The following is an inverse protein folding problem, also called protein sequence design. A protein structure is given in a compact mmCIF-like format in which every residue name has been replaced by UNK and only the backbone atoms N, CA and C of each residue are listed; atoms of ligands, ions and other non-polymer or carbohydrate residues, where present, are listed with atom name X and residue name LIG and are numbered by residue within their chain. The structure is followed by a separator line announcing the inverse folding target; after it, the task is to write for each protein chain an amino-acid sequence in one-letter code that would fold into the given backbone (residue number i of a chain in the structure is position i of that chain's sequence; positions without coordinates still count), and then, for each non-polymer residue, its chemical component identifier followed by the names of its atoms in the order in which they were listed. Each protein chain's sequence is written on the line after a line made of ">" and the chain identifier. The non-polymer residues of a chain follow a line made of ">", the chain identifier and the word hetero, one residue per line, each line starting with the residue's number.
data_IF_510421306997
#
_entry.id   IF_510421306997
#
_cell.length_a   1.000
_cell.length_b   1.000
_cell.length_c   1.000
_cell.angle_alpha   90.00
_cell.angle_beta   90.00
_cell.angle_gamma   90.00
#
_symmetry.space_group_name_H-M   'P 1'
#
loop_
_entity.id
_entity.type
_entity.pdbx_description
1 polymer ?
#
# COMPACT_ATOMS: atom_id res chain seq x y z
N UNK A 1 1.37 21.50 -0.79
CA UNK A 1 2.17 23.16 -1.63
C UNK A 1 0.57 23.53 -1.69
N UNK A 2 0.69 24.83 -1.29
CA UNK A 2 -0.39 25.20 -1.50
C UNK A 2 -0.81 26.24 -2.51
N UNK A 3 -1.58 25.90 -3.41
CA UNK A 3 -2.16 26.60 -4.54
C UNK A 3 -3.13 27.40 -4.58
N UNK A 4 -2.85 29.09 -4.74
CA UNK A 4 -3.22 30.30 -4.70
C UNK A 4 -4.93 29.70 -6.05
N UNK A 5 -6.19 29.99 -5.20
CA UNK A 5 -7.20 29.69 -6.20
C UNK A 5 -7.39 30.27 -7.38
N UNK A 6 -6.44 31.67 -7.62
CA UNK A 6 -6.02 32.71 -8.70
C UNK A 6 -5.04 32.04 -9.54
N UNK A 7 -4.30 31.93 -8.59
CA UNK A 7 -2.89 30.91 -9.86
C UNK A 7 -3.36 29.79 -10.39
N UNK A 8 -4.29 28.83 -9.98
CA UNK A 8 -4.82 27.41 -10.61
C UNK A 8 -5.55 28.07 -11.91
N UNK A 9 -6.38 28.70 -11.61
CA UNK A 9 -7.24 29.46 -12.76
C UNK A 9 -6.34 30.18 -14.27
N UNK A 10 -5.19 30.52 -13.55
CA UNK A 10 -4.28 31.85 -14.79
C UNK A 10 -3.54 30.61 -15.22
N UNK A 11 -2.76 29.43 -14.39
CA UNK A 11 -2.06 28.76 -15.18
C UNK A 11 -2.82 27.28 -15.88
N UNK A 12 -4.12 27.21 -15.14
CA UNK A 12 -4.93 26.60 -16.71
C UNK A 12 -5.26 27.73 -17.61
N UNK A 13 -5.48 28.67 -18.00
CA UNK A 13 -5.45 29.45 -19.24
C UNK A 13 -4.16 29.68 -20.13
N UNK A 14 -3.25 29.55 -18.68
CA UNK A 14 -1.71 29.59 -19.68
C UNK A 14 -1.31 28.80 -20.04
N UNK A 15 -1.50 27.64 -19.91
CA UNK A 15 -0.81 25.81 -20.24
C UNK A 15 -2.26 24.97 -20.18
N UNK A 16 -3.16 24.70 -20.88
CA UNK A 16 -4.25 24.17 -21.49
C UNK A 16 -4.07 22.60 -20.41
N UNK A 17 -5.14 22.20 -19.32
CA UNK A 17 -4.66 20.85 -18.89
C UNK A 17 -3.52 20.68 -18.12
N UNK A 18 -2.70 21.25 -17.59
CA UNK A 18 -1.76 21.42 -16.59
C UNK A 18 -2.14 20.74 -15.42
N UNK A 19 -3.10 21.05 -15.02
CA UNK A 19 -3.93 19.99 -13.84
C UNK A 19 -4.07 19.21 -14.31
N UNK A 20 -4.78 18.47 -14.91
CA UNK A 20 -4.47 17.20 -15.48
C UNK A 20 -3.38 16.28 -15.17
N UNK A 21 -2.38 16.81 -15.57
CA UNK A 21 -1.20 16.11 -15.35
C UNK A 21 -0.98 15.82 -13.91
N UNK A 22 -0.75 17.54 -13.26
CA UNK A 22 0.23 17.46 -11.97
C UNK A 22 -0.90 16.51 -10.67
N UNK A 23 -2.21 16.23 -11.43
CA UNK A 23 -3.11 15.88 -10.22
C UNK A 23 -2.83 14.26 -10.14
N UNK A 24 -2.74 13.81 -11.74
CA UNK A 24 -2.53 11.98 -11.75
C UNK A 24 -0.71 11.91 -11.52
N UNK A 25 0.31 13.19 -11.21
CA UNK A 25 1.71 13.01 -10.74
C UNK A 25 1.71 12.89 -8.96
N UNK A 26 0.77 13.61 -8.41
CA UNK A 26 0.46 14.03 -7.55
C UNK A 26 0.15 12.32 -6.48
N UNK A 27 -1.20 11.93 -7.27
CA UNK A 27 -2.02 10.89 -7.15
C UNK A 27 -0.86 9.90 -7.11
N UNK A 28 -0.24 9.32 -8.12
CA UNK A 28 0.53 8.27 -8.64
C UNK A 28 1.53 8.42 -7.59
N UNK A 29 2.38 8.97 -7.09
CA UNK A 29 3.16 9.93 -5.97
C UNK A 29 2.63 8.90 -4.33
N UNK A 30 1.62 9.47 -3.93
CA UNK A 30 1.11 8.95 -2.56
C UNK A 30 0.85 7.13 -2.81
N UNK A 31 0.23 7.13 -3.95
CA UNK A 31 -0.49 5.82 -4.21
C UNK A 31 1.19 4.67 -3.52
N UNK A 32 1.71 4.89 -4.54
CA UNK A 32 3.59 4.30 -4.76
C UNK A 32 3.98 4.41 -3.24
N UNK A 33 3.90 5.34 -2.36
CA UNK A 33 4.21 5.60 -0.79
C UNK A 33 3.52 4.46 -0.08
N UNK A 34 2.06 4.63 -0.32
CA UNK A 34 1.13 3.55 0.54
C UNK A 34 1.43 2.01 0.30
N UNK A 35 1.55 2.07 -1.00
CA UNK A 35 1.69 0.29 -1.51
C UNK A 35 3.07 -0.20 -0.25
N UNK A 36 3.89 0.54 -0.48
CA UNK A 36 4.99 0.03 0.26
C UNK A 36 4.92 0.36 1.75
N UNK A 37 4.00 1.16 2.16
CA UNK A 37 3.72 1.06 3.66
C UNK A 37 2.86 -0.21 4.06
N UNK A 38 2.02 -0.92 3.16
CA UNK A 38 1.50 -1.52 3.41
C UNK A 38 1.97 -3.13 2.89
N UNK A 39 3.10 -2.94 2.87
CA UNK A 39 3.94 -4.53 1.89
C UNK A 39 4.12 -5.22 3.52
N UNK A 40 4.43 -4.79 4.66
CA UNK A 40 5.18 -6.07 5.08
C UNK A 40 3.89 -6.86 6.02
N UNK A 41 2.53 -6.75 5.49
CA UNK A 41 1.45 -7.04 6.43
C UNK A 41 0.67 -7.67 5.60
N UNK A 42 0.03 -8.27 6.03
CA UNK A 42 -2.09 -8.45 5.19
C UNK A 42 -2.76 -7.18 5.29
N UNK A 43 -3.13 -6.07 4.06
CA UNK A 43 -3.82 -5.16 4.56
C UNK A 43 -5.11 -5.62 5.11
N UNK A 44 -5.29 -4.45 5.41
CA UNK A 44 -7.29 -4.48 5.59
C UNK A 44 -7.77 -4.43 4.29
N UNK A 45 -9.08 -4.68 4.58
CA UNK A 45 -10.35 -4.55 3.30
C UNK A 45 -10.46 -3.04 3.26
N UNK A 46 -10.04 -2.04 3.95
CA UNK A 46 -10.08 -0.85 3.83
C UNK A 46 -8.85 -0.29 3.13
N UNK A 47 -7.55 -1.03 3.55
CA UNK A 47 -6.09 -0.44 2.77
C UNK A 47 -6.45 -0.82 1.32
N UNK A 48 -6.76 -2.12 0.97
CA UNK A 48 -6.91 -2.42 -0.24
C UNK A 48 -7.84 -2.33 -0.86
N UNK A 49 -8.93 -1.83 -0.43
CA UNK A 49 -9.81 -0.68 -1.20
C UNK A 49 -9.23 -0.16 -1.81
N UNK A 50 -9.07 0.96 -0.83
CA UNK A 50 -7.79 2.41 -1.48
C UNK A 50 -7.06 2.30 -2.55
N UNK A 51 -6.24 1.53 -2.08
CA UNK A 51 -5.25 1.43 -3.08
C UNK A 51 -5.72 0.68 -4.30
N UNK A 52 -6.93 -0.21 -4.43
CA UNK A 52 -7.94 -0.37 -5.91
C UNK A 52 -8.21 0.98 -6.39
N UNK A 53 -8.82 1.81 -5.22
CA UNK A 53 -9.20 2.71 -6.09
C UNK A 53 -8.64 3.79 -6.55
N UNK A 54 -7.43 4.14 -5.49
CA UNK A 54 -6.75 5.29 -6.33
C UNK A 54 -6.00 4.71 -7.64
N UNK A 55 -5.65 3.13 -8.06
CA UNK A 55 -5.15 2.36 -9.02
C UNK A 55 -6.98 2.78 -10.39
N UNK A 56 -7.97 2.53 -10.04
CA UNK A 56 -8.92 2.88 -11.34
C UNK A 56 -9.28 4.24 -11.40
N UNK A 57 -8.47 5.13 -10.44
CA UNK A 57 -8.80 6.42 -11.12
C UNK A 57 -7.39 7.07 -11.96
N UNK A 58 -6.39 5.97 -11.64
CA UNK A 58 -5.37 6.34 -13.01
C UNK A 58 -5.39 4.93 -14.21
N UNK A 59 -6.23 4.26 -13.98
CA UNK A 59 -6.06 3.57 -15.48
C UNK A 59 -6.49 4.28 -16.21
N UNK A 60 -6.05 3.68 -17.48
CA UNK A 60 -6.35 4.32 -18.59
C UNK A 60 -5.89 6.00 -18.70
N UNK A 61 -5.01 6.83 -18.29
CA UNK A 61 -5.35 8.01 -17.82
C UNK A 61 -4.67 8.67 -19.14
N UNK A 62 -4.98 9.61 -19.97
CA UNK A 62 -5.22 10.00 -21.02
C UNK A 62 -3.69 10.73 -21.20
N UNK A 63 -3.15 10.60 -22.78
CA UNK A 63 -2.00 11.27 -23.31
C UNK A 63 -2.04 12.13 -23.33
N UNK A 64 -1.23 13.36 -23.47
CA UNK A 64 -1.62 14.63 -24.12
C UNK A 64 -1.61 14.51 -25.97
N UNK A 65 -2.44 15.47 -25.82
CA UNK A 65 -3.08 15.58 -26.99
C UNK A 65 -4.30 14.90 -27.49
N UNK A 66 -4.61 13.51 -26.30
CA UNK A 66 -6.36 13.32 -26.43
C UNK A 66 -7.28 13.58 -26.78
N UNK A 67 -7.87 13.16 -28.01
CA UNK A 67 -8.69 13.81 -28.90
C UNK A 67 -10.52 13.68 -27.46
N UNK A 68 -10.03 13.27 -26.61
CA UNK A 68 -11.23 12.55 -25.43
C UNK A 68 -10.74 13.66 -24.23
N UNK A 69 -9.95 14.47 -24.11
CA UNK A 69 -9.52 15.70 -23.09
C UNK A 69 -10.51 16.92 -23.88
N UNK A 70 -10.93 17.32 -23.25
CA UNK A 70 -11.47 18.89 -23.20
C UNK A 70 -10.88 19.85 -22.15
N UNK A 71 -10.91 21.09 -22.42
CA UNK A 71 -10.77 21.93 -21.36
C UNK A 71 -11.75 22.40 -20.37
N UNK A 72 -10.96 23.20 -19.10
CA UNK A 72 -11.71 23.39 -18.00
C UNK A 72 -12.86 23.90 -18.62
N UNK A 73 -13.98 23.88 -18.30
CA UNK A 73 -14.72 25.24 -18.79
C UNK A 73 -15.14 26.70 -17.77
N UNK A 74 -15.16 27.47 -17.60
CA UNK A 74 -15.33 28.67 -16.53
C UNK A 74 -15.87 28.66 -15.36
N UNK A 75 -17.10 27.74 -15.83
CA UNK A 75 -18.23 27.36 -14.34
C UNK A 75 -17.41 26.09 -13.63
N UNK A 76 -16.49 25.38 -13.87
CA UNK A 76 -15.84 24.77 -13.11
C UNK A 76 -14.62 24.70 -12.77
N UNK A 77 -14.36 25.81 -13.01
CA UNK A 77 -12.87 25.84 -12.63
C UNK A 77 -12.75 26.74 -11.39
N UNK A 78 -13.94 26.72 -10.56
CA UNK A 78 -14.04 27.27 -9.03
C UNK A 78 -14.06 25.87 -8.20
N UNK A 79 -14.94 25.03 -8.57
CA UNK A 79 -14.65 23.28 -8.06
C UNK A 79 -13.65 22.67 -8.34
N UNK A 80 -12.51 22.79 -9.71
CA UNK A 80 -11.52 22.03 -9.57
C UNK A 80 -10.23 23.03 -9.08
N UNK A 81 -10.41 24.20 -8.46
CA UNK A 81 -9.18 24.75 -7.39
C UNK A 81 -9.84 24.32 -6.46
N UNK A 82 -10.82 23.86 -6.02
CA UNK A 82 -11.53 23.36 -4.44
C UNK A 82 -10.59 22.36 -4.29
N UNK A 83 -11.24 21.03 -5.43
CA UNK A 83 -10.53 19.31 -5.48
C UNK A 83 -8.68 19.57 -5.54
N UNK A 84 -7.98 20.64 -6.00
CA UNK A 84 -6.66 20.49 -6.24
C UNK A 84 -6.18 21.14 -4.53
N UNK A 85 -6.96 21.73 -3.83
CA UNK A 85 -6.52 22.83 -2.67
C UNK A 85 -6.48 21.47 -1.60
N UNK A 86 -7.98 20.53 -1.97
CA UNK A 86 -8.39 19.48 -0.92
C UNK A 86 -7.01 18.09 -1.26
N UNK A 87 -6.68 18.44 -2.20
CA UNK A 87 -5.62 17.11 -2.80
C UNK A 87 -3.90 17.37 -1.87
N UNK A 88 -3.90 18.92 -2.31
CA UNK A 88 -2.58 19.32 -1.42
C UNK A 88 -3.15 19.27 0.48
N UNK A 89 -4.02 19.77 0.46
CA UNK A 89 -4.59 19.23 2.00
C UNK A 89 -3.87 17.51 2.96
N UNK A 90 -4.58 16.96 1.85
CA UNK A 90 -4.62 15.67 2.22
C UNK A 90 -3.78 14.79 2.33
N UNK A 91 -3.01 15.25 0.98
CA UNK A 91 -1.34 14.87 0.92
C UNK A 91 -0.67 15.51 2.23
N UNK A 92 -0.37 16.44 2.68
CA UNK A 92 0.34 17.03 3.97
C UNK A 92 -0.22 15.93 5.44
N UNK A 93 -1.69 15.58 4.77
CA UNK A 93 -2.20 14.88 6.20
C UNK A 93 -1.83 12.87 6.35
N UNK A 94 -1.70 12.32 4.81
CA UNK A 94 -1.32 11.15 4.23
C UNK A 94 0.41 11.59 4.81
N UNK A 95 1.33 12.94 4.63
CA UNK A 95 2.61 12.46 5.06
C UNK A 95 2.97 12.33 6.61
N UNK A 96 1.83 12.96 7.63
CA UNK A 96 1.44 12.57 8.60
C UNK A 96 1.22 11.38 9.19
N UNK A 97 0.07 10.62 8.12
CA UNK A 97 -0.01 9.38 8.92
C UNK A 97 1.11 8.41 8.70
N UNK A 98 1.83 8.41 7.42
CA UNK A 98 3.19 8.19 7.08
C UNK A 98 4.10 7.92 8.15
N UNK A 99 4.86 9.10 8.81
CA UNK A 99 5.61 9.47 10.02
C UNK A 99 5.07 8.90 11.12
N UNK A 100 3.86 8.58 10.92
CA UNK A 100 3.06 7.83 12.42
C UNK A 100 2.88 6.24 12.24
N UNK A 101 3.49 6.01 11.00
CA UNK A 101 3.15 4.54 10.91
C UNK A 101 1.70 3.86 10.80
N UNK A 102 0.98 5.21 10.40
CA UNK A 102 -0.82 4.98 10.44
C UNK A 102 -1.40 4.85 9.35
N UNK A 103 -1.10 3.52 8.73
CA UNK A 103 -1.64 2.92 7.34
C UNK A 103 -3.12 3.28 7.67
N UNK A 104 -3.77 3.25 8.36
CA UNK A 104 -5.46 3.52 8.32
C UNK A 104 -5.84 4.46 7.58
N UNK A 105 -5.01 5.57 8.67
CA UNK A 105 -5.21 7.54 8.48
C UNK A 105 -4.96 7.30 6.94
N UNK A 106 -3.99 6.85 6.73
CA UNK A 106 -3.04 7.01 5.17
C UNK A 106 -4.22 6.33 4.05
N UNK A 107 -4.69 5.78 4.35
CA UNK A 107 -6.03 4.56 3.27
C UNK A 107 -6.90 5.57 3.25
N UNK A 108 -7.42 5.93 4.69
CA UNK A 108 -8.53 7.04 3.98
C UNK A 108 -8.11 8.83 3.73
N UNK A 109 -7.18 8.94 3.76
CA UNK A 109 -6.39 10.27 2.88
C UNK A 109 -6.26 9.91 1.16
N UNK A 110 -5.73 8.27 0.83
CA UNK A 110 -5.25 8.24 -0.28
C UNK A 110 -7.15 8.11 -0.69
N UNK A 111 -8.12 7.62 -0.05
CA UNK A 111 -8.99 7.96 -0.65
C UNK A 111 -9.72 9.47 -0.87
N UNK A 112 -9.27 9.95 -0.10
CA UNK A 112 -10.06 11.94 -0.37
C UNK A 112 -9.21 12.33 -1.64
N UNK A 113 -7.75 12.00 -1.54
CA UNK A 113 -6.81 12.39 -2.98
C UNK A 113 -7.77 11.77 -4.02
N UNK A 114 -7.92 10.50 -4.10
CA UNK A 114 -8.24 9.65 -5.12
C UNK A 114 -9.70 10.40 -5.88
N UNK A 115 -10.40 10.93 -4.49
CA UNK A 115 -12.14 11.29 -4.93
C UNK A 115 -11.94 12.33 -5.79
N UNK A 116 -11.10 13.72 -5.20
CA UNK A 116 -10.76 14.37 -5.75
C UNK A 116 -10.00 14.31 -6.52
N UNK A 117 -8.91 13.50 -7.24
CA UNK A 117 -8.28 13.31 -8.55
C UNK A 117 -9.30 12.98 -9.66
N UNK A 118 -10.49 12.10 -9.53
CA UNK A 118 -11.37 11.13 -10.40
C UNK A 118 -12.44 12.79 -10.56
N UNK A 119 -12.81 13.84 -9.59
CA UNK A 119 -13.61 14.94 -9.87
C UNK A 119 -12.71 15.77 -10.67
N UNK A 120 -11.22 16.47 -11.30
CA UNK A 120 -10.92 16.94 -11.40
C UNK A 120 -11.03 16.13 -13.07
N UNK A 121 -10.32 14.78 -12.84
CA UNK A 121 -10.51 14.40 -14.41
C UNK A 121 -12.16 14.23 -15.03
N UNK A 122 -13.52 13.66 -14.30
CA UNK A 122 -14.36 13.82 -14.53
C UNK A 122 -14.61 15.34 -15.57
N UNK A 123 -13.93 16.33 -15.19
CA UNK A 123 -14.04 17.80 -15.83
C UNK A 123 -13.25 17.93 -17.45
N UNK A 124 -12.35 16.60 -17.53
CA UNK A 124 -11.33 16.98 -18.33
C UNK A 124 -12.14 15.92 -19.28
N UNK A 125 -12.20 14.80 -19.08
CA UNK A 125 -13.23 13.65 -19.53
C UNK A 125 -14.87 13.11 -19.32
N UNK A 126 -15.59 14.18 -19.21
CA UNK A 126 -16.85 13.64 -18.64
C UNK A 126 -17.57 11.97 -18.76
N UNK A 127 -17.27 11.74 -20.26
CA UNK A 127 -17.57 10.35 -20.87
C UNK A 127 -16.75 9.20 -20.42
N UNK A 128 -15.66 9.72 -19.59
CA UNK A 128 -14.86 8.32 -19.09
C UNK A 128 -15.49 7.43 -17.63
N UNK A 129 -15.75 6.51 -17.64
CA UNK A 129 -16.48 5.72 -16.76
C UNK A 129 -15.39 5.88 -15.80
N UNK A 130 -15.62 6.38 -14.36
CA UNK A 130 -15.04 6.13 -13.04
C UNK A 130 -15.83 5.49 -12.08
N UNK A 131 -15.10 4.42 -11.26
CA UNK A 131 -16.54 4.01 -10.38
C UNK A 131 -16.22 4.80 -8.89
N UNK A 132 -17.10 4.47 -7.56
CA UNK A 132 -17.02 5.20 -6.76
C UNK A 132 -16.06 4.34 -5.72
N UNK A 133 -15.97 4.89 -5.19
CA UNK A 133 -15.21 4.05 -3.88
C UNK A 133 -16.05 2.75 -3.40
N UNK A 134 -17.61 3.15 -3.55
CA UNK A 134 -18.05 2.29 -2.49
C UNK A 134 -18.45 0.96 -3.18
N UNK A 135 -18.02 1.00 -5.13
CA UNK A 135 -18.60 -0.19 -5.64
C UNK A 135 -17.44 -0.74 -5.26
N UNK A 136 -15.72 -0.09 -5.85
CA UNK A 136 -14.87 -0.59 -5.59
C UNK A 136 -14.54 -1.48 -3.96
N UNK A 137 -14.85 -0.70 -2.80
CA UNK A 137 -15.00 -1.28 -1.81
C UNK A 137 -15.73 -2.57 -1.39
N UNK A 138 -16.78 -2.41 -2.12
CA UNK A 138 -17.93 -3.68 -1.86
C UNK A 138 -17.06 -5.06 -3.67
N UNK A 139 -16.50 -4.74 -3.84
CA UNK A 139 -16.05 -5.62 -4.99
C UNK A 139 -14.58 -6.02 -4.35
N UNK A 140 -13.79 -5.35 -3.46
CA UNK A 140 -12.82 -5.97 -2.41
C UNK A 140 -13.13 -6.89 -1.35
N UNK A 141 -14.20 -6.22 -0.71
CA UNK A 141 -14.76 -7.08 0.68
C UNK A 141 -15.49 -8.55 0.06
N UNK A 142 -15.70 -8.42 -1.10
CA UNK A 142 -16.19 -10.01 -1.53
C UNK A 142 -15.21 -10.62 -1.90
N UNK A 143 -14.30 -9.99 -2.73
CA UNK A 143 -13.09 -10.98 -3.35
C UNK A 143 -12.51 -11.42 -2.11
N UNK A 144 -12.18 -10.71 -0.97
CA UNK A 144 -11.77 -10.82 0.10
C UNK A 144 -12.30 -11.73 0.65
N UNK A 145 -13.52 -11.96 0.94
CA UNK A 145 -14.16 -12.86 1.53
C UNK A 145 -14.15 -14.49 1.39
N UNK A 146 -13.96 -14.12 -0.53
CA UNK A 146 -14.22 -14.99 -1.31
C UNK A 146 -12.17 -15.93 -0.60
N UNK A 147 -11.30 -15.46 -0.83
CA UNK A 147 -10.06 -15.46 -0.20
C UNK A 147 -10.17 -16.55 0.62
N UNK A 148 -10.78 -15.67 2.14
CA UNK A 148 -10.63 -16.24 3.30
C UNK A 148 -11.03 -17.49 3.19
N UNK A 149 -12.26 -17.77 2.61
CA UNK A 149 -13.25 -19.24 2.45
C UNK A 149 -12.28 -19.98 1.88
N UNK A 150 -11.64 -19.61 1.27
CA UNK A 150 -10.75 -20.41 0.23
C UNK A 150 -9.64 -21.13 1.25
N UNK A 151 -9.04 -20.76 2.05
CA UNK A 151 -7.82 -20.61 2.85
C UNK A 151 -8.42 -21.67 4.06
N UNK A 152 -9.55 -21.15 4.43
CA UNK A 152 -10.47 -21.91 5.56
C UNK A 152 -10.70 -22.91 5.08
N UNK A 153 -11.22 -23.33 4.20
CA UNK A 153 -11.52 -24.73 3.15
C UNK A 153 -10.00 -25.40 3.26
N UNK A 154 -9.43 -25.22 2.80
CA UNK A 154 -7.97 -25.70 2.69
C UNK A 154 -7.15 -26.25 3.25
N UNK A 155 -7.34 -25.31 4.86
CA UNK A 155 -6.36 -25.38 5.64
C UNK A 155 -7.35 -26.63 6.17
N UNK A 156 -8.64 -26.82 6.23
CA UNK A 156 -9.08 -27.88 6.66
C UNK A 156 -8.97 -29.41 6.47
N UNK A 157 -8.72 -29.34 4.74
CA UNK A 157 -9.11 -30.30 3.90
C UNK A 157 -7.30 -30.66 4.22
N UNK A 158 -6.34 -29.81 4.81
CA UNK A 158 -4.75 -30.24 5.42
C UNK A 158 -4.68 -30.48 6.23
N UNK A 159 -5.58 -30.20 7.38
CA UNK A 159 -5.70 -30.96 8.76
C UNK A 159 -6.28 -32.59 8.80
N UNK A 160 -7.57 -32.77 7.89
CA UNK A 160 -8.38 -33.81 7.93
C UNK A 160 -7.24 -34.42 7.01
N UNK A 161 -6.31 -34.61 6.34
CA UNK A 161 -5.36 -35.44 5.62
C UNK A 161 -4.58 -35.88 6.65
N UNK A 162 -3.78 -35.15 7.46
CA UNK A 162 -3.17 -35.26 8.55
C UNK A 162 -3.39 -36.34 9.77
N UNK A 163 -4.98 -35.65 10.50
CA UNK A 163 -5.12 -36.49 11.01
C UNK A 163 -6.08 -38.30 10.45
N UNK A 164 -6.31 -38.71 9.16
CA UNK A 164 -6.58 -39.34 8.68
C UNK A 164 -4.96 -40.46 8.63
N UNK A 165 -3.75 -40.20 9.06
CA UNK A 165 -2.61 -40.83 9.29
C UNK A 165 -2.00 -41.04 7.81
N UNK A 166 -2.59 -40.17 6.40
CA UNK A 166 -1.50 -40.59 5.10
C UNK A 166 0.05 -39.99 5.77
N UNK A 167 0.45 -41.03 5.87
CA UNK A 167 2.25 -40.50 6.06
C UNK A 167 2.54 -39.54 5.34
N UNK A 168 3.09 -38.53 5.27
CA UNK A 168 3.99 -37.34 4.57
C UNK A 168 4.30 -37.88 3.31
N UNK A 169 5.19 -39.67 3.67
CA UNK A 169 5.86 -40.29 2.26
C UNK A 169 5.23 -41.02 1.31
N UNK A 170 3.69 -40.82 1.51
CA UNK A 170 2.95 -41.28 0.69
C UNK A 170 2.43 -40.38 -0.20
N UNK A 171 2.80 -38.65 0.36
CA UNK A 171 2.22 -38.26 -0.58
C UNK A 171 3.34 -37.43 -1.36
N UNK A 172 4.67 -37.77 -1.03
CA UNK A 172 5.74 -37.48 -1.92
C UNK A 172 5.79 -38.61 -3.28
N UNK A 173 5.90 -39.92 -2.19
CA UNK A 173 5.79 -41.23 -3.49
C UNK A 173 4.26 -40.89 -4.36
N UNK A 174 3.80 -40.17 -4.17
CA UNK A 174 2.08 -39.88 -5.35
C UNK A 174 2.30 -39.05 -5.85
N UNK A 175 3.00 -37.70 -5.45
CA UNK A 175 3.88 -36.66 -6.35
C UNK A 175 4.86 -37.23 -7.32
N UNK A 176 5.79 -37.76 -6.90
CA UNK A 176 7.08 -38.31 -8.00
C UNK A 176 6.16 -39.43 -9.04
N UNK A 177 5.21 -39.92 -8.31
CA UNK A 177 4.72 -40.84 -9.51
C UNK A 177 3.71 -40.67 -10.41
N UNK A 178 3.21 -39.20 -10.20
CA UNK A 178 2.82 -38.69 -10.97
C UNK A 178 3.64 -37.22 -12.16
N UNK A 179 4.70 -37.32 -11.88
CA UNK A 179 5.68 -36.57 -12.36
C UNK A 179 6.68 -37.53 -13.28
N UNK A 180 6.06 -38.57 -13.47
CA UNK A 180 6.24 -40.00 -14.53
C UNK A 180 6.02 -39.95 -15.64
N UNK A 181 5.39 -38.62 -16.75
CA UNK A 181 5.39 -38.33 -17.87
C UNK A 181 4.63 -36.74 -18.12
N UNK A 182 6.36 -35.78 -17.50
CA UNK A 182 6.78 -35.14 -18.18
C UNK A 182 7.48 -33.49 -17.71
N UNK A 183 8.82 -33.93 -17.89
CA UNK A 183 9.92 -33.46 -17.38
C UNK A 183 9.96 -32.06 -17.52
N UNK A 184 9.74 -31.02 -16.81
CA UNK A 184 11.18 -29.93 -15.97
C UNK A 184 11.16 -29.44 -15.09
N UNK A 185 12.48 -29.54 -14.77
CA UNK A 185 12.88 -29.61 -12.92
C UNK A 185 12.58 -28.47 -12.37
N UNK A 186 12.63 -28.05 -11.26
CA UNK A 186 12.75 -27.25 -10.34
C UNK A 186 13.60 -27.52 -9.05
N UNK A 187 14.82 -27.18 -9.09
CA UNK A 187 15.66 -27.38 -7.75
C UNK A 187 15.35 -27.26 -6.50
N UNK A 188 14.94 -27.57 -5.51
CA UNK A 188 14.26 -26.81 -4.58
C UNK A 188 15.79 -26.93 -3.55
N UNK A 189 16.96 -26.29 -3.15
CA UNK A 189 17.34 -26.45 -2.50
C UNK A 189 17.58 -26.23 -0.82
N UNK A 190 17.21 -26.88 -0.24
CA UNK A 190 17.27 -26.77 1.13
C UNK A 190 18.44 -26.68 1.83
N UNK A 191 18.43 -25.50 2.58
CA UNK A 191 19.83 -24.97 3.29
C UNK A 191 19.55 -25.85 4.69
N UNK A 192 20.40 -26.71 5.16
CA UNK A 192 20.46 -27.26 5.97
C UNK A 192 20.44 -26.26 7.68
N UNK A 193 19.95 -26.54 8.24
CA UNK A 193 19.73 -26.29 9.83
C UNK A 193 19.75 -27.11 10.38
N UNK A 194 21.24 -27.04 10.99
CA UNK A 194 22.26 -28.67 11.46
C UNK A 194 21.58 -28.08 13.40
N UNK A 195 21.50 -29.61 13.81
CA UNK A 195 21.14 -29.56 14.87
C UNK A 195 22.10 -28.86 16.05
N UNK A 196 21.53 -28.52 17.11
CA UNK A 196 22.52 -28.42 18.56
C UNK A 196 23.10 -29.54 19.15
N UNK A 197 24.33 -29.79 19.99
CA UNK A 197 24.72 -31.08 20.57
C UNK A 197 24.83 -29.93 22.21
N UNK A 198 23.96 -30.99 22.78
CA UNK A 198 24.14 -30.72 24.29
C UNK A 198 25.51 -31.51 25.18
N UNK A 199 25.46 -30.14 26.32
CA UNK A 199 27.09 -29.83 26.71
C UNK A 199 27.44 -31.06 27.79
N UNK A 200 28.57 -30.76 27.95
CA UNK A 200 28.70 -30.79 30.00
C UNK A 200 30.60 -30.09 30.34
N UNK A 201 30.29 -29.57 31.52
CA UNK A 201 31.40 -29.06 32.19
C UNK A 201 32.56 -28.78 31.49
N UNK A 202 33.37 -27.80 32.09
CA UNK A 202 33.98 -27.73 33.34
C UNK A 202 34.73 -25.97 33.77
N UNK A 203 34.77 -26.04 34.96
CA UNK A 203 35.28 -24.49 35.64
C UNK A 203 36.48 -23.56 35.61
N UNK A 204 36.60 -22.54 35.97
CA UNK A 204 37.17 -21.75 36.48
C UNK A 204 37.27 -19.90 35.86
N UNK A 205 36.27 -19.24 36.81
CA UNK A 205 37.33 -18.41 38.13
C UNK A 205 38.17 -17.04 37.78
N UNK A 206 37.30 -15.99 38.34
CA UNK A 206 38.41 -14.96 38.76
C UNK A 206 38.25 -13.55 38.02
N UNK A 207 38.41 -12.41 38.33
CA UNK A 207 39.20 -10.93 38.63
C UNK A 207 37.91 -9.75 37.72
N UNK A 208 37.43 -9.02 38.03
CA UNK A 208 37.23 -8.58 39.40
C UNK A 208 37.95 -6.79 39.14
N UNK A 209 36.74 -5.91 39.81
CA UNK A 209 36.67 -4.51 39.69
C UNK A 209 36.61 -3.65 38.55
N UNK A 210 35.57 -2.67 39.02
CA UNK A 210 35.71 -1.57 39.91
C UNK A 210 36.36 -0.23 39.61
N UNK A 211 36.22 1.39 39.37
CA UNK A 211 35.43 1.82 39.93
C UNK A 211 35.18 3.33 39.63
N UNK A 212 34.66 4.31 39.82
CA UNK A 212 34.36 5.63 40.10
C UNK A 212 33.76 6.58 38.83
N UNK A 213 32.85 7.26 39.41
CA UNK A 213 32.46 8.23 40.28
C UNK A 213 33.16 9.36 39.77
N UNK A 214 31.53 10.89 39.56
CA UNK A 214 31.40 11.87 39.90
C UNK A 214 31.26 12.65 39.08
N UNK A 215 30.21 13.91 39.98
CA UNK A 215 29.81 15.22 39.46
C UNK A 215 28.15 15.68 38.71
N UNK A 216 27.81 15.95 39.28
CA UNK A 216 27.81 17.37 40.32
C UNK A 216 26.93 18.70 39.38
N UNK A 217 25.37 19.07 39.74
CA UNK A 217 24.97 20.07 39.41
C UNK A 217 25.09 21.32 38.95
N UNK A 218 24.40 22.02 38.18
CA UNK A 218 24.48 23.45 37.67
C UNK A 218 23.31 23.99 37.45
N UNK A 219 23.08 24.76 37.73
CA UNK A 219 21.44 25.62 37.88
C UNK A 219 21.63 27.21 36.88
N UNK A 220 21.36 27.50 35.96
CA UNK A 220 21.16 29.00 35.63
C UNK A 220 20.37 28.67 34.45
N UNK A 221 18.82 29.88 34.02
CA UNK A 221 19.05 31.45 34.42
C UNK A 221 19.76 32.35 34.16
N UNK A 222 19.54 32.83 33.21
CA UNK A 222 18.85 34.11 32.47
C UNK A 222 19.06 35.02 31.20
N UNK A 223 18.48 35.40 31.09
CA UNK A 223 18.35 36.54 29.84
C UNK A 223 18.41 36.31 28.44
#
# INVERSE_FOLDING_TARGET
>A
MSYPKEDIKRLEREQPQLWLRIVSERLSTVRYVFVVTIEDGLPTVAQRAALEYADAMLIGWPQPGSRDVQDIPDESLDSVAADIETIEKYIDEFRQGEKNGDADTMAEDLNRISECVGNVRKVYQPDFPLPTYAEVRRYVEKEWNNDMDQIESGAREYLDMQDQGIASEQIVQNLEADSGTAGSAVSVTSTNITQAPTGAADTGTSGDRAEGASGMVGKGKNA
#
